data_IF_678470730402
#
_entry.id   IF_678470730402
#
_cell.length_a   1.000
_cell.length_b   1.000
_cell.length_c   1.000
_cell.angle_alpha   90.00
_cell.angle_beta   90.00
_cell.angle_gamma   90.00
#
_symmetry.space_group_name_H-M   'P 1'
#
loop_
_entity.id
_entity.type
_entity.pdbx_description
1 polymer ?
#
# COMPACT_ATOMS: atom_id res chain seq x y z
N UNK A 1 -4.31 1.07 -26.23
CA UNK A 1 -4.61 1.67 -24.55
C UNK A 1 -5.32 0.39 -23.69
N UNK A 2 -5.07 0.40 -22.67
CA UNK A 2 -5.77 -0.56 -22.00
C UNK A 2 -6.35 0.52 -20.56
N UNK A 3 -7.16 0.22 -19.62
CA UNK A 3 -7.81 0.82 -18.53
C UNK A 3 -6.50 1.02 -17.61
N UNK A 4 -6.60 2.74 -17.22
CA UNK A 4 -5.55 2.52 -15.90
C UNK A 4 -5.96 1.32 -14.83
N UNK A 5 -5.00 1.43 -13.66
CA UNK A 5 -4.54 0.66 -13.28
C UNK A 5 -5.33 1.68 -11.49
N UNK A 6 -6.03 0.98 -10.51
CA UNK A 6 -5.96 1.65 -9.24
C UNK A 6 -6.13 0.46 -8.52
N UNK A 7 -6.44 0.97 -6.95
CA UNK A 7 -6.75 -0.02 -6.21
C UNK A 7 -8.01 -0.40 -6.02
N UNK A 8 -8.12 -1.65 -5.41
CA UNK A 8 -9.02 -2.97 -5.69
C UNK A 8 -9.63 -3.12 -6.83
N UNK A 9 -8.17 -2.81 -7.61
CA UNK A 9 -8.12 -4.38 -8.94
C UNK A 9 -8.17 -5.62 -8.90
N UNK A 10 -8.76 -6.39 -8.91
CA UNK A 10 -8.44 -7.97 -8.68
C UNK A 10 -7.58 -8.64 -9.64
N UNK A 11 -6.68 -9.12 -9.47
CA UNK A 11 -5.82 -10.05 -10.08
C UNK A 11 -5.73 -11.50 -9.48
N UNK A 12 -5.75 -11.54 -10.73
CA UNK A 12 -5.74 -13.69 -10.81
C UNK A 12 -4.92 -13.99 -11.76
N UNK A 13 -4.05 -15.32 -11.58
CA UNK A 13 -2.83 -16.02 -11.98
C UNK A 13 -2.20 -17.64 -10.87
N UNK A 14 -1.18 -17.68 -11.45
CA UNK A 14 -1.04 -18.90 -10.85
C UNK A 14 0.39 -18.71 -10.21
N UNK A 15 0.92 -19.14 -8.82
CA UNK A 15 2.17 -19.03 -8.63
C UNK A 15 2.91 -20.73 -8.18
N UNK A 16 4.20 -20.59 -8.40
CA UNK A 16 4.90 -21.70 -8.23
C UNK A 16 6.19 -21.43 -7.17
N UNK A 17 5.07 -22.65 -6.27
CA UNK A 17 6.29 -23.29 -4.56
C UNK A 17 5.60 -24.27 -4.95
N UNK A 18 7.36 -24.61 -5.11
CA UNK A 18 7.52 -25.86 -4.83
C UNK A 18 7.25 -26.89 -3.39
N UNK A 19 6.77 -27.85 -3.42
CA UNK A 19 6.35 -28.96 -1.78
C UNK A 19 7.14 -29.68 -1.77
N UNK A 20 6.79 -30.11 -0.34
CA UNK A 20 8.06 -31.00 0.18
C UNK A 20 7.82 -32.64 -0.14
N UNK A 21 6.17 -32.57 -0.29
CA UNK A 21 5.53 -34.00 -0.59
C UNK A 21 5.00 -34.01 -1.73
N UNK A 22 4.49 -35.72 -1.92
CA UNK A 22 4.23 -36.05 -3.08
C UNK A 22 2.50 -35.40 -3.06
N UNK A 23 1.82 -34.93 -3.92
CA UNK A 23 2.30 -35.11 -5.26
C UNK A 23 3.07 -34.18 -6.13
N UNK A 24 3.63 -33.02 -5.04
CA UNK A 24 4.91 -32.56 -5.73
C UNK A 24 4.29 -31.03 -6.58
N UNK A 25 2.90 -31.14 -6.55
CA UNK A 25 2.53 -29.69 -7.01
C UNK A 25 2.91 -28.97 -6.98
N UNK A 26 3.45 -27.78 -7.61
CA UNK A 26 4.01 -26.74 -7.18
C UNK A 26 3.06 -25.38 -7.75
N UNK A 27 1.71 -25.35 -8.01
CA UNK A 27 1.13 -25.04 -9.16
C UNK A 27 -0.29 -24.20 -7.86
N UNK A 28 -0.20 -23.14 -7.44
CA UNK A 28 -0.45 -22.79 -6.44
C UNK A 28 -2.11 -21.53 -7.40
N UNK A 29 -2.96 -21.11 -7.18
CA UNK A 29 -3.37 -19.91 -7.64
C UNK A 29 -3.55 -19.12 -6.76
N UNK A 30 -3.44 -17.94 -7.52
CA UNK A 30 -3.12 -16.56 -7.16
C UNK A 30 -4.62 -15.51 -7.05
N UNK A 31 -4.89 -15.29 -6.04
CA UNK A 31 -5.98 -13.96 -6.11
C UNK A 31 -5.78 -12.71 -5.37
N UNK A 32 -5.58 -12.06 -6.35
CA UNK A 32 -4.89 -10.37 -4.97
C UNK A 32 -6.15 -9.76 -5.74
N UNK A 33 -5.60 -8.38 -4.92
CA UNK A 33 -5.95 -6.86 -4.88
C UNK A 33 -4.58 -6.27 -5.01
N UNK A 34 -4.71 -5.48 -6.29
CA UNK A 34 -4.03 -4.24 -6.30
C UNK A 34 -4.52 -2.80 -4.78
N UNK A 35 -3.47 -2.66 -3.74
CA UNK A 35 -3.60 -1.83 -2.76
C UNK A 35 -2.11 -1.96 -2.14
N UNK A 36 -1.87 -0.67 -2.23
CA UNK A 36 -0.28 -0.38 -1.49
C UNK A 36 -1.35 0.96 0.11
N UNK A 37 -0.93 0.24 1.12
CA UNK A 37 -1.26 0.94 2.78
C UNK A 37 -0.21 2.00 2.94
N UNK A 38 0.93 2.25 1.82
CA UNK A 38 1.61 3.56 2.03
C UNK A 38 1.07 4.50 1.46
N UNK A 39 0.19 4.18 0.49
CA UNK A 39 -0.29 5.37 -0.66
C UNK A 39 -1.81 5.51 0.60
N UNK A 40 -1.99 5.64 1.36
CA UNK A 40 -2.87 6.11 2.23
C UNK A 40 -2.62 6.67 3.25
N UNK A 41 -0.84 7.31 3.72
CA UNK A 41 -0.46 7.52 4.95
C UNK A 41 -0.54 9.29 4.24
N UNK A 42 -1.18 10.13 5.05
CA UNK A 42 -1.68 11.14 5.02
C UNK A 42 0.10 11.84 5.14
N UNK A 43 0.08 13.33 3.50
CA UNK A 43 1.19 13.35 3.28
C UNK A 43 2.15 13.08 2.94
N UNK A 44 1.89 11.94 3.05
CA UNK A 44 3.21 11.26 2.06
C UNK A 44 2.80 9.77 0.83
N UNK A 45 1.56 8.82 0.93
CA UNK A 45 0.96 8.40 0.00
C UNK A 45 0.02 9.56 -0.89
N UNK A 46 0.18 8.73 -2.30
CA UNK A 46 -0.06 9.37 -2.95
C UNK A 46 -1.54 10.49 -3.28
N UNK A 47 -2.07 11.20 -4.03
CA UNK A 47 -3.06 12.32 -4.05
C UNK A 47 -3.71 12.02 -4.91
N UNK A 48 -3.37 11.23 -5.98
CA UNK A 48 -3.55 10.63 -7.26
C UNK A 48 -4.81 9.93 -7.09
N UNK A 49 -6.14 10.06 -8.22
CA UNK A 49 -7.29 9.01 -7.51
C UNK A 49 -7.80 8.78 -9.35
N UNK A 50 -8.01 7.20 -9.64
CA UNK A 50 -8.63 7.19 -10.55
C UNK A 50 -10.20 6.50 -10.48
N UNK A 51 -11.60 7.93 -10.80
CA UNK A 51 -12.81 7.21 -10.19
C UNK A 51 -12.91 6.83 -8.60
N UNK A 52 -12.10 7.60 -8.02
CA UNK A 52 -12.25 7.87 -6.12
C UNK A 52 -11.26 6.82 -5.81
N UNK A 53 -10.93 5.96 -6.57
CA UNK A 53 -9.64 4.62 -5.88
C UNK A 53 -8.31 5.44 -5.93
N UNK A 54 -7.38 5.11 -5.34
CA UNK A 54 -6.08 5.49 -5.29
C UNK A 54 -5.53 4.70 -6.78
N UNK A 55 -4.95 5.81 -7.45
CA UNK A 55 -3.87 5.40 -8.33
C UNK A 55 -3.21 4.04 -8.46
N UNK A 56 -3.34 3.29 -9.30
CA UNK A 56 -2.09 2.11 -9.70
C UNK A 56 -1.33 2.10 -10.62
N UNK A 57 0.23 1.80 -10.09
CA UNK A 57 1.04 2.19 -10.73
C UNK A 57 2.60 1.89 -11.07
N UNK A 58 3.38 1.34 -11.30
CA UNK A 58 4.51 1.08 -11.40
C UNK A 58 4.80 0.33 -9.28
N UNK A 59 4.85 1.41 -8.17
CA UNK A 59 5.70 0.75 -7.51
C UNK A 59 4.56 0.77 -6.31
N UNK A 60 3.01 0.62 -6.98
CA UNK A 60 2.15 -0.07 -6.33
C UNK A 60 2.16 -1.42 -6.07
N UNK A 61 2.50 -2.06 -4.82
CA UNK A 61 1.91 -3.96 -4.45
C UNK A 61 0.64 -4.01 -4.74
N UNK A 62 0.38 -5.11 -4.28
CA UNK A 62 -1.04 -6.44 -4.77
C UNK A 62 -0.74 -6.85 -3.40
N UNK A 63 -2.39 -7.01 -2.85
CA UNK A 63 -1.76 -7.92 -1.17
C UNK A 63 -3.02 -9.65 -2.01
N UNK A 64 -2.02 -10.33 -1.49
CA UNK A 64 -3.24 -11.58 -1.91
C UNK A 64 -4.42 -11.86 -1.21
N UNK A 65 -5.52 -12.49 -1.52
CA UNK A 65 -6.66 -13.00 -0.87
C UNK A 65 -6.54 -14.17 -0.20
N UNK A 66 -6.15 -14.77 0.49
CA UNK A 66 -6.72 -14.08 2.06
C UNK A 66 -5.69 -13.75 2.88
N UNK A 67 -4.73 -12.87 2.53
CA UNK A 67 -3.67 -11.99 3.22
C UNK A 67 -2.37 -12.87 3.32
N UNK A 68 -1.98 -14.09 3.26
CA UNK A 68 -0.98 -14.93 2.88
C UNK A 68 -1.55 -16.47 1.63
N UNK A 69 -0.35 -16.33 1.48
CA UNK A 69 -0.06 -18.02 0.31
C UNK A 69 -0.84 -19.06 1.55
N UNK A 70 -1.69 -19.91 0.93
CA UNK A 70 -2.14 -20.91 1.49
C UNK A 70 -1.63 -22.65 0.68
N UNK A 71 -0.72 -23.57 1.63
CA UNK A 71 0.05 -24.29 0.59
C UNK A 71 -1.20 -25.58 0.50
N UNK A 72 -1.68 -25.45 -0.48
CA UNK A 72 -2.48 -26.61 -0.90
C UNK A 72 -1.45 -27.71 -1.29
N UNK A 73 -2.27 -28.63 -0.07
CA UNK A 73 -1.68 -30.44 -0.50
C UNK A 73 -0.60 -30.25 0.53
N UNK A 74 0.24 -29.45 0.53
CA UNK A 74 1.77 -29.78 1.51
C UNK A 74 2.40 -28.77 1.74
N UNK A 75 3.74 -28.32 2.64
CA UNK A 75 4.49 -27.68 3.04
C UNK A 75 5.71 -27.21 2.16
N UNK A 76 5.89 -25.66 1.44
CA UNK A 76 6.51 -25.49 0.89
C UNK A 76 8.17 -25.68 1.39
N UNK A 77 8.60 -25.86 -0.19
CA UNK A 77 10.49 -25.76 0.20
C UNK A 77 10.93 -24.96 0.84
N UNK A 78 10.38 -23.72 -0.18
CA UNK A 78 10.82 -21.63 0.27
C UNK A 78 10.05 -21.07 1.22
N UNK A 79 9.59 -21.46 2.18
CA UNK A 79 8.31 -20.69 2.70
C UNK A 79 8.72 -19.47 3.39
N UNK A 80 10.20 -19.07 3.79
CA UNK A 80 10.62 -17.76 4.15
C UNK A 80 10.59 -16.99 3.57
N UNK A 81 10.95 -17.51 1.82
CA UNK A 81 11.19 -16.19 0.83
C UNK A 81 9.87 -15.88 0.12
N UNK A 82 8.56 -16.51 0.72
CA UNK A 82 7.26 -16.00 -0.29
C UNK A 82 6.89 -14.87 0.96
N UNK A 83 6.42 -14.09 -0.48
CA UNK A 83 6.38 -12.33 -0.01
C UNK A 83 4.55 -12.20 0.39
N UNK A 84 3.76 -13.18 -0.25
CA UNK A 84 2.31 -12.68 0.03
C UNK A 84 1.84 -11.31 -1.33
N UNK A 85 2.25 -11.42 -2.21
CA UNK A 85 2.35 -9.86 -2.81
C UNK A 85 2.23 -10.19 -4.08
N UNK A 86 1.71 -8.91 -4.56
CA UNK A 86 2.41 -8.73 -6.03
C UNK A 86 2.80 -7.56 -6.41
N UNK A 87 3.27 -7.31 -7.09
CA UNK A 87 3.72 -5.75 -7.92
C UNK A 87 3.45 -5.63 -9.37
N UNK A 88 2.70 -3.85 -9.42
CA UNK A 88 2.63 -3.86 -10.93
C UNK A 88 3.75 -3.13 -11.47
N UNK A 89 4.93 -4.46 -12.21
CA UNK A 89 5.94 -3.88 -12.72
C UNK A 89 6.13 -3.71 -14.02
N UNK A 90 5.00 -3.96 -14.68
CA UNK A 90 4.75 -3.16 -15.97
C UNK A 90 3.66 -2.09 -16.38
N UNK A 91 4.15 -0.96 -16.72
CA UNK A 91 3.71 0.22 -16.86
C UNK A 91 3.84 1.26 -18.11
N UNK A 92 2.84 2.24 -18.36
CA UNK A 92 3.49 2.99 -19.69
C UNK A 92 4.62 3.76 -19.50
N UNK A 93 5.33 3.69 -20.52
CA UNK A 93 6.30 4.71 -20.95
C UNK A 93 6.21 5.97 -21.06
N UNK A 94 4.83 6.45 -20.95
CA UNK A 94 4.28 8.00 -21.11
C UNK A 94 3.83 8.26 -20.69
N UNK A 95 2.93 7.84 -19.99
CA UNK A 95 1.89 8.18 -18.04
C UNK A 95 2.31 7.80 -16.97
N UNK A 96 2.52 9.24 -16.25
CA UNK A 96 3.15 9.33 -15.02
C UNK A 96 2.44 9.65 -14.04
N UNK A 97 2.52 9.19 -12.60
CA UNK A 97 1.52 9.65 -11.47
C UNK A 97 2.58 10.01 -10.08
N UNK A 98 3.02 10.75 -9.48
CA UNK A 98 3.67 10.26 -8.23
C UNK A 98 5.32 10.40 -8.53
N UNK A 99 5.80 10.64 -10.12
CA UNK A 99 6.68 10.40 -10.32
C UNK A 99 7.21 8.95 -10.82
N UNK A 100 6.36 7.89 -10.89
CA UNK A 100 6.19 6.76 -11.31
C UNK A 100 5.77 6.27 -12.17
N UNK A 101 5.85 5.53 -13.58
CA UNK A 101 4.69 4.96 -14.32
C UNK A 101 3.59 4.07 -13.79
N UNK A 102 2.74 5.08 -14.36
CA UNK A 102 0.82 4.61 -14.33
C UNK A 102 0.72 2.75 -14.91
N UNK A 103 0.33 2.26 -14.39
CA UNK A 103 0.34 0.21 -14.78
C UNK A 103 -1.23 0.37 -15.59
N UNK A 104 -0.99 -0.62 -16.55
CA UNK A 104 -2.36 -0.67 -17.71
C UNK A 104 -3.46 -1.95 -16.11
N UNK A 105 -4.79 -1.74 -16.27
CA UNK A 105 -5.51 -3.43 -15.86
C UNK A 105 -5.60 -4.10 -17.24
N UNK A 106 -5.46 -5.15 -17.19
CA UNK A 106 -5.84 -6.77 -18.79
C UNK A 106 -4.31 -6.67 -18.88
N UNK A 107 -3.07 -6.45 -18.08
CA UNK A 107 -1.73 -7.08 -18.31
C UNK A 107 -1.12 -7.53 -17.13
N UNK A 108 0.29 -8.41 -17.19
CA UNK A 108 0.52 -9.16 -16.85
C UNK A 108 1.14 -8.28 -15.30
N UNK A 109 0.84 -9.25 -14.13
CA UNK A 109 1.49 -8.60 -13.22
C UNK A 109 2.96 -9.79 -12.49
N UNK A 110 3.43 -8.83 -11.69
CA UNK A 110 4.59 -9.94 -10.97
C UNK A 110 4.04 -10.07 -9.64
N UNK A 111 3.97 -11.58 -9.61
CA UNK A 111 3.76 -12.60 -8.55
C UNK A 111 4.30 -13.14 -7.62
N UNK A 112 4.09 -13.41 -6.49
CA UNK A 112 5.20 -14.30 -5.94
C UNK A 112 5.39 -15.78 -5.94
N UNK A 113 6.87 -16.17 -7.05
CA UNK A 113 6.98 -17.28 -7.01
C UNK A 113 8.78 -17.99 -6.44
N UNK A 114 8.77 -19.35 -6.16
CA UNK A 114 9.74 -19.75 -6.50
C UNK A 114 11.33 -19.62 -6.73
N UNK A 115 10.85 -18.80 -8.29
CA UNK A 115 11.70 -18.65 -9.16
C UNK A 115 11.39 -17.51 -10.09
N UNK A 116 12.28 -16.68 -9.90
CA UNK A 116 11.86 -15.31 -10.92
C UNK A 116 12.40 -13.63 -10.50
N UNK A 117 12.54 -12.67 -10.09
CA UNK A 117 13.41 -11.23 -9.97
C UNK A 117 13.01 -11.31 -8.69
N UNK A 118 13.88 -10.72 -8.05
CA UNK A 118 13.79 -10.69 -6.53
C UNK A 118 13.30 -9.14 -6.21
N UNK A 119 12.37 -8.62 -6.14
CA UNK A 119 11.46 -7.31 -6.64
C UNK A 119 11.17 -6.66 -5.13
N UNK A 120 10.91 -7.39 -4.46
CA UNK A 120 10.40 -7.05 -2.88
C UNK A 120 11.24 -8.00 -1.94
N UNK A 121 11.29 -7.47 -0.74
CA UNK A 121 11.85 -7.87 0.33
C UNK A 121 11.30 -8.32 1.64
N UNK A 122 10.59 -9.22 2.16
CA UNK A 122 9.79 -9.51 3.50
C UNK A 122 10.71 -9.61 4.48
N UNK A 123 10.30 -9.53 5.66
CA UNK A 123 10.87 -9.38 6.82
C UNK A 123 10.94 -11.14 7.32
N UNK A 124 12.11 -11.55 7.03
CA UNK A 124 12.18 -12.76 6.94
C UNK A 124 14.24 -12.88 7.28
N UNK A 125 14.31 -13.97 8.56
CA UNK A 125 15.70 -13.90 8.90
C UNK A 125 16.20 -14.70 7.10
N UNK A 126 16.84 -14.37 6.77
CA UNK A 126 17.96 -14.76 5.62
C UNK A 126 19.35 -14.75 6.01
N UNK A 127 20.40 -16.44 5.91
CA UNK A 127 21.77 -16.52 5.84
C UNK A 127 22.04 -16.08 4.33
N UNK A 128 22.92 -14.66 4.38
CA UNK A 128 23.41 -14.44 3.61
C UNK A 128 25.08 -14.74 3.67
N UNK A 129 26.00 -15.58 3.03
CA UNK A 129 27.20 -15.72 3.77
C UNK A 129 27.03 -16.76 5.73
N UNK A 130 28.00 -15.76 6.58
CA UNK A 130 27.98 -15.95 7.68
C UNK A 130 26.89 -15.11 8.82
N UNK A 131 26.62 -14.51 8.17
CA UNK A 131 25.52 -13.23 8.25
C UNK A 131 24.26 -13.26 8.35
N UNK A 132 23.25 -13.30 9.09
CA UNK A 132 21.25 -13.43 9.15
C UNK A 132 21.33 -12.02 8.87
N UNK A 133 20.82 -11.53 7.74
CA UNK A 133 19.99 -10.69 7.21
C UNK A 133 18.73 -10.59 8.28
N UNK A 134 17.79 -9.46 8.69
CA UNK A 134 16.48 -9.79 8.97
C UNK A 134 15.19 -9.49 7.96
N UNK A 135 15.86 -9.74 6.52
CA UNK A 135 15.26 -9.54 5.02
C UNK A 135 15.53 -10.54 4.35
N UNK A 136 14.52 -11.01 3.65
CA UNK A 136 14.63 -12.51 2.43
C UNK A 136 14.25 -11.69 1.55
N UNK A 137 15.10 -11.74 0.27
CA UNK A 137 14.68 -11.25 -0.68
C UNK A 137 13.34 -12.50 -1.70
N UNK A 138 12.02 -11.82 -1.94
CA UNK A 138 11.11 -12.40 -2.36
C UNK A 138 11.31 -12.19 -3.93
N UNK A 139 11.01 -13.79 -4.83
CA UNK A 139 11.00 -13.71 -5.86
C UNK A 139 9.86 -13.72 -6.65
N UNK A 140 9.96 -12.82 -7.68
CA UNK A 140 8.49 -13.01 -8.32
C UNK A 140 8.49 -13.10 -10.07
N UNK A 141 6.98 -13.34 -10.13
CA UNK A 141 7.67 -13.81 -12.10
C UNK A 141 6.06 -13.11 -12.55
N UNK A 142 6.12 -13.26 -13.63
CA UNK A 142 4.97 -12.49 -14.63
C UNK A 142 3.43 -13.72 -14.63
N UNK A 143 3.46 -14.13 -13.57
CA UNK A 143 2.28 -15.56 -13.41
C UNK A 143 0.91 -14.85 -13.24
N UNK A 144 0.88 -13.91 -12.83
CA UNK A 144 -0.88 -13.21 -12.96
C UNK A 144 -1.44 -11.67 -13.40
N UNK A 145 -2.61 -11.65 -14.08
CA UNK A 145 -2.91 -10.65 -14.77
C UNK A 145 -4.04 -10.08 -13.72
N UNK A 146 -3.89 -8.72 -14.34
CA UNK A 146 -4.93 -7.76 -13.39
C UNK A 146 -6.34 -7.71 -14.35
N UNK A 147 -7.65 -7.82 -13.82
CA UNK A 147 -8.66 -8.36 -14.50
C UNK A 147 -9.28 -6.71 -15.25
N UNK A 148 -9.35 -6.44 -16.50
CA UNK A 148 -9.80 -5.39 -16.81
C UNK A 148 -10.98 -4.55 -16.21
N UNK A 149 -11.55 -4.57 -15.09
CA UNK A 149 -12.62 -4.09 -14.59
C UNK A 149 -12.87 -2.99 -14.31
N UNK A 150 -13.98 -2.02 -15.24
CA UNK A 150 -13.85 -0.59 -15.06
C UNK A 150 -14.46 -0.23 -13.81
N UNK A 151 -13.89 0.75 -12.94
CA UNK A 151 -14.38 1.31 -11.51
C UNK A 151 -15.11 2.54 -11.36
N UNK A 152 -15.43 3.05 -13.17
CA UNK A 152 -16.29 3.94 -13.40
C UNK A 152 -15.80 4.41 -14.92
N UNK A 153 -15.51 5.72 -15.17
CA UNK A 153 -15.58 6.12 -16.22
C UNK A 153 -14.03 5.57 -17.29
N UNK A 154 -13.97 4.99 -18.25
CA UNK A 154 -12.88 4.57 -18.67
C UNK A 154 -11.82 5.76 -18.82
N UNK A 155 -10.57 5.37 -17.83
CA UNK A 155 -9.20 6.30 -18.23
C UNK A 155 -8.77 5.12 -18.53
N UNK A 156 -7.81 5.72 -19.49
CA UNK A 156 -6.93 5.05 -20.70
C UNK A 156 -5.70 5.54 -20.20
N UNK A 157 -4.43 4.55 -20.35
CA UNK A 157 -3.74 4.54 -20.33
C UNK A 157 -2.59 3.94 -21.77
N UNK A 158 -2.10 5.05 -21.96
CA UNK A 158 -1.16 4.46 -23.22
C UNK A 158 0.18 3.30 -23.00
N UNK A 159 0.38 2.99 -24.67
CA UNK A 159 1.11 1.62 -24.55
C UNK A 159 2.56 2.41 -24.92
N UNK A 160 3.48 1.96 -24.90
CA UNK A 160 4.09 0.53 -24.63
C UNK A 160 4.01 0.60 -23.27
N UNK A 161 3.61 -0.64 -22.55
CA UNK A 161 3.94 -1.34 -21.12
C UNK A 161 5.15 -2.17 -20.98
N UNK A 162 6.72 -1.60 -20.82
CA UNK A 162 7.77 -2.13 -20.75
C UNK A 162 7.49 -2.81 -18.70
N UNK A 163 8.57 -3.26 -18.52
CA UNK A 163 8.73 -3.09 -16.83
C UNK A 163 9.30 -1.71 -16.27
N UNK A 164 9.09 -1.58 -15.99
CA UNK A 164 9.33 -0.45 -14.61
C UNK A 164 10.39 -0.20 -13.58
N UNK A 165 12.07 -0.50 -13.50
CA UNK A 165 12.93 -0.69 -12.96
C UNK A 165 12.60 0.39 -11.86
N UNK A 166 12.45 1.87 -12.32
CA UNK A 166 12.58 3.26 -11.38
C UNK A 166 11.15 2.57 -10.37
N UNK A 167 10.10 2.87 -10.85
CA UNK A 167 8.91 2.78 -9.86
C UNK A 167 9.55 1.35 -8.93
N UNK A 168 9.94 -0.17 -9.45
CA UNK A 168 10.25 -1.28 -8.81
C UNK A 168 10.94 -0.50 -7.28
N UNK A 169 12.06 0.16 -7.67
CA UNK A 169 13.37 0.43 -6.43
C UNK A 169 13.10 1.43 -6.04
N UNK A 170 11.62 2.60 -6.03
CA UNK A 170 10.78 3.05 -5.33
C UNK A 170 10.22 2.73 -4.35
N UNK A 171 9.04 1.80 -4.96
CA UNK A 171 8.48 0.83 -3.78
C UNK A 171 9.29 -0.07 -2.91
N UNK A 172 9.80 -0.64 -3.66
CA UNK A 172 10.90 -1.28 -2.69
C UNK A 172 11.44 -0.29 -1.46
N UNK A 173 12.20 0.68 -1.65
CA UNK A 173 12.59 1.95 -0.91
C UNK A 173 11.42 2.49 -0.26
N UNK A 174 10.26 2.38 -0.59
CA UNK A 174 9.09 2.90 0.43
C UNK A 174 8.60 1.70 1.60
N UNK A 175 8.89 0.43 1.13
CA UNK A 175 7.91 -0.51 1.54
C UNK A 175 9.21 -0.49 3.28
N UNK A 176 10.69 -0.91 2.46
CA UNK A 176 11.65 -0.83 3.98
C UNK A 176 11.48 0.32 4.48
N UNK A 177 11.27 0.99 4.34
CA UNK A 177 11.38 2.69 4.95
C UNK A 177 9.93 2.57 5.97
N UNK A 178 9.12 2.12 4.97
CA UNK A 178 7.53 1.99 6.28
C UNK A 178 7.96 0.96 7.47
N UNK A 179 8.10 -0.30 6.88
CA UNK A 179 8.73 -1.35 8.39
C UNK A 179 9.31 -1.27 8.93
N UNK A 180 10.67 -0.23 8.65
CA UNK A 180 11.80 0.87 9.67
C UNK A 180 11.10 1.59 10.31
N UNK A 181 10.30 2.54 10.28
CA UNK A 181 9.17 3.58 10.74
C UNK A 181 8.29 2.66 11.43
N UNK A 182 7.30 1.65 10.86
CA UNK A 182 6.32 0.55 11.96
C UNK A 182 7.29 0.05 13.14
N UNK A 183 8.17 -0.46 12.80
CA UNK A 183 9.35 -0.77 14.10
C UNK A 183 9.66 -0.05 14.91
N UNK A 184 9.94 1.24 14.82
CA UNK A 184 10.39 2.81 15.30
C UNK A 184 8.98 2.81 16.51
N UNK A 185 7.63 3.25 15.76
CA UNK A 185 6.62 3.26 16.23
C UNK A 185 5.59 2.12 17.14
N UNK A 186 6.24 1.22 17.28
CA UNK A 186 5.68 -0.32 17.74
C UNK A 186 6.85 -0.42 18.80
N UNK A 187 7.62 -0.13 18.98
CA UNK A 187 8.70 0.17 19.74
C UNK A 187 8.33 1.17 20.90
N UNK A 188 8.31 2.36 20.21
CA UNK A 188 7.62 3.41 21.30
C UNK A 188 6.86 2.87 22.05
N UNK A 189 5.42 2.82 20.99
CA UNK A 189 4.21 2.30 21.77
C UNK A 189 4.25 0.74 22.80
N UNK A 190 5.11 0.36 22.38
CA UNK A 190 5.45 -0.65 23.49
C UNK A 190 6.23 -0.01 24.66
N UNK A 191 6.55 1.20 24.75
CA UNK A 191 7.77 1.64 25.97
C UNK A 191 6.34 2.89 26.41
N UNK A 192 5.38 3.15 25.92
CA UNK A 192 4.51 3.96 26.53
C UNK A 192 3.35 2.87 27.15
N UNK A 193 3.09 1.59 26.47
CA UNK A 193 2.06 0.57 27.30
C UNK A 193 2.74 -0.15 28.36
N UNK A 194 4.10 -0.48 28.54
CA UNK A 194 4.78 -1.37 29.53
C UNK A 194 4.57 -0.27 31.11
N UNK A 195 4.66 1.38 30.98
CA UNK A 195 4.19 1.76 31.82
C UNK A 195 3.23 2.36 31.86
N UNK A 196 2.37 1.98 32.69
CA UNK A 196 0.44 2.37 33.63
C UNK A 196 0.27 3.91 33.21
N UNK A 197 0.67 4.81 32.22
CA UNK A 197 0.95 6.34 32.36
C UNK A 197 0.21 6.89 31.38
N UNK A 198 -1.04 7.47 31.45
CA UNK A 198 -1.96 8.35 31.16
C UNK A 198 -1.34 8.90 30.02
N UNK A 199 -1.82 8.86 28.65
CA UNK A 199 -1.46 9.24 27.40
C UNK A 199 -1.13 10.93 27.41
N UNK A 200 0.26 10.94 27.06
CA UNK A 200 1.15 11.76 27.40
C UNK A 200 0.18 13.41 26.63
N UNK A 201 0.04 14.07 27.16
CA UNK A 201 -1.36 15.33 27.03
C UNK A 201 -0.76 15.83 25.90
N UNK A 202 0.41 15.82 25.38
CA UNK A 202 1.28 16.64 24.05
C UNK A 202 0.89 15.65 22.99
N UNK A 203 1.11 14.27 22.74
CA UNK A 203 0.14 13.84 21.71
C UNK A 203 -1.19 13.69 21.27
N UNK A 204 -2.08 14.11 22.33
CA UNK A 204 -3.56 14.32 21.58
C UNK A 204 -3.17 15.97 21.29
N UNK A 205 -2.81 17.04 21.57
CA UNK A 205 -2.53 17.87 21.04
C UNK A 205 -1.60 18.12 19.65
N UNK A 206 -0.52 17.07 19.67
CA UNK A 206 -0.02 17.07 18.06
C UNK A 206 -1.03 16.35 17.37
N UNK A 207 -1.40 15.29 17.86
CA UNK A 207 -2.53 14.72 16.82
C UNK A 207 -4.10 15.53 16.45
N UNK A 208 -3.91 16.11 17.29
CA UNK A 208 -5.34 17.24 17.22
C UNK A 208 -4.66 18.05 15.82
N UNK A 209 -3.43 19.00 15.80
CA UNK A 209 -2.87 19.60 14.90
C UNK A 209 -2.75 19.20 13.75
N UNK A 210 -2.13 17.80 13.62
CA UNK A 210 -1.52 17.07 12.54
C UNK A 210 -2.91 16.63 11.91
N UNK A 211 -3.99 16.49 12.19
CA UNK A 211 -5.16 16.24 11.91
C UNK A 211 -6.09 17.47 11.53
N UNK A 212 -5.70 17.89 10.52
CA UNK A 212 -6.66 19.45 10.00
C UNK A 212 -7.62 18.14 8.95
N UNK A 213 -8.26 16.71 9.67
CA UNK A 213 -8.87 16.22 9.17
C UNK A 213 -10.49 16.83 9.78
N UNK A 214 -11.58 17.01 9.17
CA UNK A 214 -13.22 17.37 9.81
C UNK A 214 -13.68 16.58 11.15
N UNK A 215 -12.86 15.44 11.27
CA UNK A 215 -13.33 14.16 12.42
C UNK A 215 -12.49 14.66 13.49
N UNK A 216 -12.79 15.04 14.83
CA UNK A 216 -12.58 15.31 15.86
C UNK A 216 -11.84 13.21 16.58
N UNK A 217 -10.99 13.51 16.48
CA UNK A 217 -10.29 11.60 16.49
C UNK A 217 -10.39 11.03 18.18
N UNK A 218 -11.41 11.98 19.19
CA UNK A 218 -11.23 11.57 20.79
C UNK A 218 -12.51 11.01 20.46
N UNK A 219 -13.73 11.83 20.10
CA UNK A 219 -15.27 11.26 19.96
C UNK A 219 -15.63 11.51 19.03
N UNK A 220 -15.06 11.42 17.54
CA UNK A 220 -15.55 10.85 16.14
C UNK A 220 -16.58 12.06 15.59
N UNK A 221 -16.28 13.24 16.39
CA UNK A 221 -17.53 14.24 16.17
C UNK A 221 -16.54 15.20 15.18
N UNK A 222 -17.81 15.17 13.74
CA UNK A 222 -17.79 16.09 12.68
C UNK A 222 -17.16 17.77 13.21
N UNK A 223 -16.42 18.38 12.84
CA UNK A 223 -15.85 19.65 13.26
C UNK A 223 -15.64 20.62 11.99
N UNK A 224 -16.59 21.71 12.15
CA UNK A 224 -16.63 22.43 10.61
C UNK A 224 -16.53 23.75 11.23
N UNK A 225 -15.55 24.26 11.19
CA UNK A 225 -15.45 25.65 11.70
C UNK A 225 -14.80 26.76 10.37
N UNK A 226 -15.05 27.67 10.47
CA UNK A 226 -15.40 28.89 9.32
C UNK A 226 -15.51 30.02 9.63
N UNK A 227 -14.83 31.30 9.27
CA UNK A 227 -15.47 32.59 9.28
C UNK A 227 -16.37 32.79 8.15
N UNK A 228 -17.68 33.57 8.03
CA UNK A 228 -18.31 33.94 6.91
C UNK A 228 -18.29 35.35 6.66
N UNK A 229 -17.78 36.22 7.61
CA UNK A 229 -17.51 37.33 7.47
C UNK A 229 -16.27 38.13 8.05
N UNK A 230 -15.47 39.09 8.00
CA UNK A 230 -15.28 39.79 8.21
C UNK A 230 -15.15 41.80 8.15
N UNK A 231 -15.57 42.36 9.27
CA UNK A 231 -15.70 43.79 9.04
C UNK A 231 -14.36 44.50 9.36
N UNK A 232 -13.17 44.75 8.75
CA UNK A 232 -12.38 45.63 9.05
C UNK A 232 -12.73 47.19 9.43
N UNK A 233 -13.16 47.34 10.42
CA UNK A 233 -13.02 48.31 10.86
C UNK A 233 -12.61 48.95 12.21
N UNK A 234 -12.23 49.82 13.28
CA UNK A 234 -11.28 50.49 14.05
C UNK A 234 -12.06 49.10 15.21
N UNK A 235 -12.70 48.62 14.94
CA UNK A 235 -13.74 47.45 15.56
C UNK A 235 -13.56 46.48 15.06
N UNK A 236 -12.46 45.64 14.80
CA UNK A 236 -12.86 44.30 13.97
C UNK A 236 -14.18 43.54 14.80
N UNK A 237 -14.82 43.33 13.60
CA UNK A 237 -15.87 42.22 14.03
C UNK A 237 -15.97 41.36 12.72
N UNK A 238 -15.49 40.38 13.41
CA UNK A 238 -15.52 38.73 12.74
C UNK A 238 -16.83 37.77 13.10
N UNK A 239 -17.18 37.39 12.16
CA UNK A 239 -18.46 36.55 12.56
C UNK A 239 -17.89 35.19 12.44
N UNK A 240 -17.51 34.06 13.40
CA UNK A 240 -16.93 33.18 12.94
C UNK A 240 -18.47 32.05 13.56
N UNK A 241 -18.14 30.38 12.27
CA UNK A 241 -19.62 29.62 12.65
C UNK A 241 -18.58 29.05 13.08
N UNK A 242 -19.26 27.96 13.90
CA UNK A 242 -18.65 26.48 14.54
C UNK A 242 -19.69 25.73 14.41
N UNK A 243 -19.92 24.65 13.88
CA UNK A 243 -20.31 23.13 14.10
C UNK A 243 -19.95 22.14 14.54
N UNK A 244 -20.57 21.51 15.03
CA UNK A 244 -19.86 20.28 15.98
C UNK A 244 -20.97 19.29 16.07
N UNK A 245 -20.73 17.89 15.41
CA UNK A 245 -21.59 17.10 14.78
C UNK A 245 -22.41 16.35 16.52
N UNK A 246 -21.65 16.57 17.42
CA UNK A 246 -22.07 16.04 18.94
C UNK A 246 -22.74 17.03 19.67
N UNK A 247 -22.98 18.42 19.40
CA UNK A 247 -23.32 19.50 20.19
C UNK A 247 -25.19 19.02 20.15
N UNK A 248 -25.51 19.13 21.42
CA UNK A 248 -26.82 18.59 21.75
C UNK A 248 -27.76 20.25 21.66
#
# INVERSE_FOLDING_TARGET
MLLTDNHLTIVVGIDIHFTTLPPFNPFHPYIGIVIDPFDYVPFLGTSVHVNGFKRGNSDTSGIIIPLMHIPLFSPWVMAPIIGHESMNFFASETVFSDSTRMSPKGHMLMTCNDIGIPLSMAVGKTKVGKKMLPFAPTLFAPTSFSLPIPTGKPVMVGGPYPPDWGGMLTGLAASIGFSTLMKKVRGLAKKINMKGSKSPKGLKDSLRKCAHDPVNLINGAVIYEGSDFDIASPITLNWERSWYSDSE
#
